data_IF_316666815799
#
_entry.id   IF_316666815799
#
_cell.length_a   1.000
_cell.length_b   1.000
_cell.length_c   1.000
_cell.angle_alpha   90.00
_cell.angle_beta   90.00
_cell.angle_gamma   90.00
#
_symmetry.space_group_name_H-M   'P 1'
#
loop_
_entity.id
_entity.type
_entity.pdbx_description
1 polymer ?
#
# COMPACT_ATOMS: atom_id res chain seq x y z
N UNK A 1 -16.30 12.19 -0.33
CA UNK A 1 -16.40 11.72 1.03
C UNK A 1 -14.71 11.20 1.47
N UNK A 2 -14.87 11.78 2.53
CA UNK A 2 -13.64 11.41 3.17
C UNK A 2 -13.11 9.74 3.19
N UNK A 3 -11.76 9.36 2.57
CA UNK A 3 -11.35 8.21 2.75
C UNK A 3 -10.42 7.74 3.65
N UNK A 4 -10.44 6.38 4.49
CA UNK A 4 -9.34 6.04 5.00
C UNK A 4 -8.51 4.93 4.15
N UNK A 5 -7.56 5.44 4.32
CA UNK A 5 -6.18 5.04 3.86
C UNK A 5 -5.25 4.54 4.34
N UNK A 6 -5.17 3.22 4.51
CA UNK A 6 -3.97 2.18 5.15
C UNK A 6 -2.88 1.97 4.02
N UNK A 7 -1.31 2.24 4.84
CA UNK A 7 -0.23 2.00 4.10
C UNK A 7 0.76 1.08 4.71
N UNK A 8 1.42 0.54 4.34
CA UNK A 8 2.03 -0.60 4.75
C UNK A 8 3.51 -0.78 3.87
N UNK A 9 4.54 -0.52 4.59
CA UNK A 9 5.71 -0.32 4.23
C UNK A 9 6.34 -1.92 4.50
N UNK A 10 6.55 -2.83 3.18
CA UNK A 10 6.94 -4.32 3.18
C UNK A 10 8.02 -4.61 4.06
N UNK A 11 9.36 -3.66 3.86
CA UNK A 11 10.50 -3.63 3.99
C UNK A 11 10.69 -3.29 5.59
N UNK A 12 9.35 -2.66 6.07
CA UNK A 12 9.40 -2.53 7.63
C UNK A 12 10.07 -0.85 7.38
N UNK A 13 9.53 -0.12 8.79
CA UNK A 13 10.54 1.78 8.48
C UNK A 13 11.69 2.29 8.99
N UNK A 14 12.70 0.91 8.63
CA UNK A 14 14.29 1.01 8.93
C UNK A 14 14.80 1.95 7.81
N UNK A 15 13.69 2.13 6.55
CA UNK A 15 14.60 2.84 5.77
C UNK A 15 13.21 4.21 4.56
N UNK A 16 13.47 4.74 4.22
CA UNK A 16 12.69 5.66 4.04
C UNK A 16 11.70 5.07 2.24
N UNK A 17 10.59 5.02 2.43
CA UNK A 17 9.89 4.62 1.41
C UNK A 17 8.83 5.48 0.55
N UNK A 18 10.09 6.31 -0.22
CA UNK A 18 9.10 8.14 -0.43
C UNK A 18 7.98 7.87 -1.71
N UNK A 19 7.81 6.77 -2.27
CA UNK A 19 6.61 6.35 -2.58
C UNK A 19 5.45 6.59 -1.74
N UNK A 20 5.61 5.98 -0.84
CA UNK A 20 4.32 5.40 0.71
C UNK A 20 4.65 7.32 0.88
N UNK A 21 5.66 8.16 1.24
CA UNK A 21 5.73 9.42 1.77
C UNK A 21 4.33 10.34 0.38
N UNK A 22 4.40 10.33 -0.41
CA UNK A 22 3.98 10.39 -1.95
C UNK A 22 2.70 10.35 -1.59
N UNK A 23 2.11 9.25 -1.66
CA UNK A 23 0.72 8.96 -1.63
C UNK A 23 -0.11 9.42 -0.31
N UNK A 24 0.66 9.02 0.42
CA UNK A 24 0.47 10.37 2.31
C UNK A 24 -0.05 11.22 2.01
N UNK A 25 0.98 12.18 1.51
CA UNK A 25 0.75 13.32 1.09
C UNK A 25 -0.07 13.76 0.22
N UNK A 26 -0.18 12.99 -1.47
CA UNK A 26 -1.56 13.25 -1.45
C UNK A 26 -2.66 13.38 -1.43
N UNK A 27 -3.35 11.85 -0.53
CA UNK A 27 -4.63 11.74 0.39
C UNK A 27 -4.43 12.65 1.52
N UNK A 28 -3.25 13.15 2.02
CA UNK A 28 -3.73 14.08 3.11
C UNK A 28 -4.32 15.39 2.83
N UNK A 29 -3.92 16.13 1.63
CA UNK A 29 -3.97 17.20 0.64
C UNK A 29 -5.21 17.16 0.07
N UNK A 30 -5.64 15.56 -0.41
CA UNK A 30 -7.45 15.43 -0.51
C UNK A 30 -8.32 15.45 0.25
N UNK A 31 -7.77 15.69 1.77
CA UNK A 31 -8.48 15.94 3.18
C UNK A 31 -8.88 14.29 2.81
N UNK A 32 -8.56 12.74 3.31
CA UNK A 32 -8.41 11.84 3.25
C UNK A 32 -7.89 11.65 5.04
N UNK A 33 -8.06 10.48 5.55
CA UNK A 33 -7.51 9.95 6.95
C UNK A 33 -6.33 8.97 6.13
N UNK A 34 -5.15 8.82 6.87
CA UNK A 34 -4.11 8.29 6.33
C UNK A 34 -3.37 7.70 7.66
N UNK A 35 -3.23 6.91 7.46
CA UNK A 35 -2.73 5.58 8.54
C UNK A 35 -1.87 4.54 8.45
N UNK A 36 -0.83 3.96 9.17
CA UNK A 36 -0.48 2.82 8.54
C UNK A 36 -1.40 1.69 8.87
N UNK A 37 -1.42 0.90 8.03
CA UNK A 37 -2.77 -0.47 8.34
C UNK A 37 -2.58 -1.09 9.78
N UNK A 38 -3.96 -0.78 10.95
CA UNK A 38 -4.16 -1.84 11.41
C UNK A 38 -5.01 -2.79 11.35
N UNK A 39 -4.42 -3.86 11.57
CA UNK A 39 -5.29 -5.23 10.99
C UNK A 39 -6.90 -5.71 11.34
N UNK A 40 -7.30 -4.73 12.41
CA UNK A 40 -8.42 -4.84 12.79
C UNK A 40 -9.54 -3.59 12.02
N UNK A 41 -9.21 -3.21 11.29
CA UNK A 41 -9.85 -1.70 10.61
C UNK A 41 -10.01 -2.24 9.42
N UNK A 42 -10.99 -1.16 8.71
CA UNK A 42 -11.56 -1.40 7.29
C UNK A 42 -11.18 -0.20 6.87
N UNK A 43 -10.26 -0.18 5.59
CA UNK A 43 -10.04 0.83 4.59
C UNK A 43 -10.58 0.99 3.44
N UNK A 44 -10.95 2.12 3.39
CA UNK A 44 -11.58 2.22 0.98
C UNK A 44 -10.54 2.14 0.58
N UNK A 45 -8.87 2.53 0.98
CA UNK A 45 -7.89 2.00 0.09
C UNK A 45 -7.06 1.39 0.65
N UNK A 46 -5.79 0.81 0.22
CA UNK A 46 -4.72 0.10 1.03
C UNK A 46 -3.42 0.44 -0.22
N UNK A 47 -2.36 0.77 0.02
CA UNK A 47 -1.18 0.80 -0.37
C UNK A 47 -0.10 0.20 0.24
N UNK A 48 0.46 -1.17 -0.49
CA UNK A 48 1.21 -1.89 -0.10
C UNK A 48 2.89 -1.46 -0.80
N UNK A 49 3.75 -0.89 0.04
CA UNK A 49 5.40 -0.36 -1.08
C UNK A 49 6.07 -1.40 -0.50
N UNK A 50 7.01 -2.16 -1.54
CA UNK A 50 8.29 -2.85 -1.25
C UNK A 50 9.23 -2.37 -2.20
N UNK A 51 10.34 -1.91 -1.69
CA UNK A 51 11.25 -1.56 -2.28
C UNK A 51 12.45 -2.90 -2.63
N UNK A 52 12.73 -3.65 -1.75
CA UNK A 52 13.87 -4.29 -1.64
C UNK A 52 13.13 -6.10 -1.73
N UNK A 53 13.84 -6.92 -2.87
CA UNK A 53 13.90 -8.02 -3.46
C UNK A 53 13.98 -8.93 -2.58
N UNK A 54 14.47 -8.97 -1.20
CA UNK A 54 15.17 -9.81 -0.27
C UNK A 54 14.49 -9.93 0.91
N UNK A 55 13.32 -9.19 1.41
CA UNK A 55 13.04 -9.32 2.45
C UNK A 55 11.30 -10.26 1.99
N UNK A 56 10.75 -10.66 2.94
CA UNK A 56 9.54 -11.22 2.69
C UNK A 56 8.02 -10.50 2.35
N UNK A 57 7.64 -10.87 1.57
CA UNK A 57 6.02 -10.00 1.41
C UNK A 57 5.23 -10.68 2.83
N UNK A 58 4.02 -9.58 3.33
CA UNK A 58 3.15 -9.31 3.69
C UNK A 58 2.33 -10.51 3.21
N UNK A 59 1.90 -11.44 4.22
CA UNK A 59 0.51 -12.74 3.77
C UNK A 59 -0.69 -12.16 5.26
N UNK A 60 -0.54 -11.31 5.67
CA UNK A 60 -1.73 -10.92 6.68
C UNK A 60 -2.73 -10.38 5.61
N UNK A 61 -3.81 -11.22 4.98
CA UNK A 61 -5.03 -10.19 4.73
C UNK A 61 -5.06 -8.70 5.81
N UNK A 62 -5.61 -8.02 4.82
CA UNK A 62 -6.61 -6.72 5.01
C UNK A 62 -7.49 -6.51 4.60
N UNK A 63 -8.41 -5.68 5.69
CA UNK A 63 -9.99 -5.29 5.17
C UNK A 63 -9.58 -3.97 4.20
N UNK A 64 -10.14 -4.24 3.19
CA UNK A 64 -10.04 -3.29 2.34
C UNK A 64 -10.61 -3.25 0.65
N UNK A 65 -11.44 -2.25 0.65
CA UNK A 65 -11.97 -2.25 -0.35
C UNK A 65 -11.35 -2.53 -1.92
N UNK A 66 -10.46 -1.35 -2.25
CA UNK A 66 -9.18 -1.70 -2.99
C UNK A 66 -7.49 -1.74 -2.12
N UNK A 67 -7.09 -3.11 -2.64
CA UNK A 67 -5.41 -2.81 -2.32
C UNK A 67 -4.24 -2.89 -3.46
N UNK A 68 -3.63 -2.00 -3.31
CA UNK A 68 -2.63 -1.67 -4.58
C UNK A 68 -1.17 -2.20 -3.81
N UNK A 69 -1.10 -2.96 -4.42
CA UNK A 69 0.92 -3.16 -4.17
C UNK A 69 1.61 -2.87 -5.06
N UNK A 70 2.78 -2.51 -5.20
CA UNK A 70 3.65 -2.08 -6.14
C UNK A 70 5.27 -1.24 -5.76
N UNK A 71 6.30 -1.16 -6.21
CA UNK A 71 7.32 -0.81 -6.23
C UNK A 71 8.65 -2.10 -6.53
N UNK A 72 9.90 -1.42 -6.56
CA UNK A 72 10.89 -2.29 -7.06
C UNK A 72 11.37 -4.09 -6.23
N UNK A 73 10.62 -4.30 -5.52
CA UNK A 73 10.70 -5.22 -4.84
C UNK A 73 9.66 -6.47 -5.35
N UNK A 74 8.76 -5.65 -5.70
CA UNK A 74 7.96 -6.35 -6.43
C UNK A 74 8.05 -6.62 -8.31
N UNK A 75 8.40 -8.32 -8.23
CA UNK A 75 8.25 -8.16 -9.85
C UNK A 75 6.98 -8.30 -10.27
N UNK A 76 6.56 -7.07 -10.95
CA UNK A 76 5.40 -6.55 -11.51
C UNK A 76 5.83 -7.35 -12.86
N UNK A 77 6.07 -8.24 -13.21
CA UNK A 77 5.64 -8.59 -14.76
C UNK A 77 4.00 -7.73 -15.49
N UNK A 78 4.79 -7.05 -16.25
CA UNK A 78 4.09 -5.95 -17.20
C UNK A 78 2.94 -7.16 -18.06
N UNK A 79 2.19 -7.96 -17.82
CA UNK A 79 1.72 -8.23 -19.12
C UNK A 79 0.12 -7.92 -17.83
N UNK A 80 -0.67 -6.68 -18.93
CA UNK A 80 -2.11 -6.53 -18.26
C UNK A 80 -2.90 -7.80 -17.44
N UNK A 81 -2.72 -7.61 -15.70
CA UNK A 81 -3.12 -8.10 -15.11
C UNK A 81 -4.91 -6.98 -14.82
N UNK A 82 -5.70 -6.81 -15.95
CA UNK A 82 -6.80 -7.09 -16.15
C UNK A 82 -7.50 -7.99 -16.42
N UNK A 83 -6.88 -9.26 -15.57
CA UNK A 83 -7.96 -10.28 -16.15
C UNK A 83 -9.02 -10.71 -14.90
N UNK A 84 -9.79 -9.83 -15.48
CA UNK A 84 -11.72 -10.10 -14.53
C UNK A 84 -12.05 -11.02 -15.04
N UNK A 85 -12.12 -11.94 -14.36
CA UNK A 85 -12.61 -13.16 -14.05
C UNK A 85 -13.55 -13.24 -12.82
#
# INVERSE_FOLDING_TARGET
MKKRIGLIDVDGHHFPNFALMKIANFHKTAGDTVEWVDYLKHYDKVYQSKVFTFTSDIQTPVQADESLKGGTGYKICMANCFAKT
#
